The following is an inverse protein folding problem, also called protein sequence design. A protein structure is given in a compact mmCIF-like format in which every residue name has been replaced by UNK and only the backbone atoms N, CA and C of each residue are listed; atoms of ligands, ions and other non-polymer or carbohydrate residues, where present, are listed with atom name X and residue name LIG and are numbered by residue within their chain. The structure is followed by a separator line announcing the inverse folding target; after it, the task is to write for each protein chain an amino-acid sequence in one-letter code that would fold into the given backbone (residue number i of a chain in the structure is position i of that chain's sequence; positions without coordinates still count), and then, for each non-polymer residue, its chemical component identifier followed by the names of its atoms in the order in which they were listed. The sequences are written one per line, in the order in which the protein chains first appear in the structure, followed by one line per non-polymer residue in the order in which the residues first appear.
data_IF_708874511266
#
_entry.id   IF_708874511266
#
_cell.length_a   1.000
_cell.length_b   1.000
_cell.length_c   1.000
_cell.angle_alpha   90.00
_cell.angle_beta   90.00
_cell.angle_gamma   90.00
#
_symmetry.space_group_name_H-M   'P 1'
#
loop_
_entity.id
_entity.type
_entity.pdbx_description
1 polymer ?
#
# COMPACT_ATOMS: atom_id res chain seq x y z
N UNK A 1 4.43 15.32 -2.28
CA UNK A 1 2.61 15.65 -1.70
C UNK A 1 2.01 14.43 -2.96
N UNK A 2 0.93 13.85 -2.78
CA UNK A 2 0.96 12.35 -3.11
C UNK A 2 -0.37 12.91 -4.28
N UNK A 3 0.33 13.64 -5.55
CA UNK A 3 -0.46 14.29 -6.44
C UNK A 3 0.81 13.54 -7.78
N UNK A 4 -0.34 13.02 -8.76
CA UNK A 4 0.30 12.54 -10.41
C UNK A 4 1.11 13.56 -10.62
N UNK A 5 2.44 13.64 -10.65
CA UNK A 5 3.19 14.72 -11.30
C UNK A 5 3.23 15.22 -12.52
N UNK A 6 2.65 14.46 -12.98
CA UNK A 6 2.61 14.47 -15.03
C UNK A 6 1.53 15.32 -15.19
N UNK A 7 1.35 16.09 -16.01
CA UNK A 7 0.33 16.69 -16.52
C UNK A 7 -0.49 15.54 -17.25
N UNK A 8 -0.49 14.65 -18.33
CA UNK A 8 -0.82 14.12 -19.14
C UNK A 8 -1.17 12.77 -18.46
N UNK A 9 -1.76 12.59 -17.14
CA UNK A 9 -2.43 11.77 -16.57
C UNK A 9 -3.76 10.91 -17.11
N UNK A 10 -3.40 10.12 -18.40
CA UNK A 10 -4.78 9.67 -18.83
C UNK A 10 -5.75 9.45 -18.28
N UNK A 11 -6.00 9.30 -17.05
CA UNK A 11 -7.34 9.44 -16.13
C UNK A 11 -6.80 9.58 -14.67
N UNK A 12 -7.76 10.70 -14.12
CA UNK A 12 -8.48 10.68 -12.91
C UNK A 12 -7.35 12.02 -12.18
N UNK A 13 -8.24 12.83 -11.31
CA UNK A 13 -8.26 14.04 -10.94
C UNK A 13 -7.04 14.35 -10.41
N UNK A 14 -6.22 13.85 -10.82
CA UNK A 14 -4.32 14.26 -10.27
C UNK A 14 -4.28 13.71 -9.14
N UNK A 15 -4.88 12.51 -8.46
CA UNK A 15 -5.04 12.26 -7.12
C UNK A 15 -4.14 10.78 -7.34
N UNK A 16 -3.35 10.19 -6.53
CA UNK A 16 -2.58 8.75 -6.96
C UNK A 16 -3.78 8.01 -5.96
N UNK A 17 -3.45 6.20 -6.33
CA UNK A 17 -4.76 5.44 -6.18
C UNK A 17 -4.13 5.10 -4.38
N UNK A 18 -3.07 5.63 -3.62
CA UNK A 18 -3.16 5.23 -2.63
C UNK A 18 -3.69 6.85 -1.81
N UNK A 19 -3.21 7.91 -2.24
CA UNK A 19 -4.39 8.86 -1.72
C UNK A 19 -6.05 8.77 -1.87
N UNK A 20 -6.84 8.29 -3.31
CA UNK A 20 -7.79 7.59 -3.37
C UNK A 20 -8.34 6.93 -2.44
N UNK A 21 -7.61 5.89 -2.08
CA UNK A 21 -8.08 4.78 -0.68
C UNK A 21 -7.92 5.68 0.06
N UNK A 22 -7.09 6.58 1.06
CA UNK A 22 -6.97 7.26 2.20
C UNK A 22 -8.29 8.08 2.11
N UNK A 23 -8.75 8.84 1.40
CA UNK A 23 -9.74 9.72 1.32
C UNK A 23 -10.88 8.88 1.59
N UNK A 24 -11.42 7.71 0.97
CA UNK A 24 -12.60 6.59 0.84
C UNK A 24 -12.35 5.87 1.97
N UNK A 25 -11.29 6.02 2.75
CA UNK A 25 -11.08 5.67 4.67
C UNK A 25 -11.51 6.84 5.59
N UNK A 26 -11.29 7.72 4.74
CA UNK A 26 -11.53 9.18 5.92
C UNK A 26 -10.11 9.15 6.81
N UNK A 27 -9.15 8.83 5.89
CA UNK A 27 -7.65 8.94 6.75
C UNK A 27 -6.62 10.65 5.90
N UNK A 28 -7.00 11.30 6.81
CA UNK A 28 -5.89 12.65 6.14
C UNK A 28 -4.42 12.06 6.68
N UNK A 29 -3.60 12.63 5.58
CA UNK A 29 -2.30 12.49 5.15
C UNK A 29 -1.67 13.22 5.61
N UNK A 30 -0.70 13.26 7.10
CA UNK A 30 0.44 14.29 7.13
C UNK A 30 1.54 14.06 6.81
N UNK A 31 1.85 15.34 5.81
CA UNK A 31 3.42 14.44 4.85
C UNK A 31 4.25 15.29 6.07
N UNK A 32 5.34 14.81 6.48
CA UNK A 32 6.55 14.46 6.77
C UNK A 32 7.09 15.67 6.26
N UNK A 33 7.50 17.39 6.44
CA UNK A 33 7.91 17.71 5.75
C UNK A 33 9.43 18.22 6.17
N UNK A 34 10.18 17.28 6.69
CA UNK A 34 11.40 17.54 7.38
C UNK A 34 12.21 16.54 7.62
N UNK A 35 13.26 16.69 7.96
CA UNK A 35 14.19 14.96 8.08
C UNK A 35 13.62 14.41 9.72
N UNK A 36 13.60 15.35 10.44
CA UNK A 36 13.55 15.19 12.32
C UNK A 36 11.71 14.84 12.08
N UNK A 37 11.46 14.68 11.31
CA UNK A 37 9.71 14.14 11.43
C UNK A 37 9.51 13.15 10.68
N UNK A 38 10.79 12.14 9.74
CA UNK A 38 10.69 10.87 9.11
C UNK A 38 12.06 10.15 9.69
N UNK A 39 13.17 10.74 10.11
CA UNK A 39 14.65 10.52 10.66
C UNK A 39 14.59 9.41 11.25
N UNK A 40 13.43 8.77 12.56
CA UNK A 40 13.26 7.73 12.85
C UNK A 40 13.08 6.11 12.37
N UNK A 41 12.09 6.32 11.64
CA UNK A 41 11.19 5.81 10.48
C UNK A 41 12.55 5.22 9.22
N UNK A 42 12.94 5.94 9.19
CA UNK A 42 14.11 6.27 8.42
C UNK A 42 14.98 5.37 8.02
N UNK A 43 16.05 5.12 9.34
CA UNK A 43 16.64 4.27 10.04
C UNK A 43 16.32 2.94 10.43
N UNK A 44 15.36 3.33 11.03
CA UNK A 44 14.80 1.72 11.15
C UNK A 44 14.74 0.89 9.83
N UNK A 45 13.98 1.70 8.89
CA UNK A 45 13.70 1.11 7.39
C UNK A 45 15.18 0.42 6.67
N UNK A 46 16.13 1.49 6.93
CA UNK A 46 17.36 1.62 6.35
C UNK A 46 17.84 0.05 7.17
N UNK A 47 17.77 0.01 8.15
CA UNK A 47 18.75 -1.42 9.27
C UNK A 47 17.69 -2.69 8.11
N UNK A 48 16.32 -2.62 8.40
CA UNK A 48 16.11 -3.62 8.07
C UNK A 48 15.70 -4.07 6.78
N UNK A 49 15.93 -3.03 5.32
CA UNK A 49 16.00 -3.14 4.28
C UNK A 49 17.68 -4.28 4.09
N UNK A 50 18.46 -3.71 4.52
CA UNK A 50 19.65 -4.21 4.72
C UNK A 50 19.87 -5.75 5.34
N UNK A 51 19.19 -6.08 6.41
CA UNK A 51 19.16 -7.32 7.08
C UNK A 51 18.24 -8.31 6.44
N UNK A 52 17.15 -8.04 6.06
CA UNK A 52 16.32 -8.80 5.65
C UNK A 52 16.89 -9.37 3.87
N UNK A 53 17.41 -9.10 3.09
CA UNK A 53 17.94 -9.15 2.42
C UNK A 53 19.48 -10.25 2.60
N UNK A 54 20.21 -10.23 3.63
CA UNK A 54 20.85 -10.70 4.00
C UNK A 54 20.25 -12.40 4.65
N UNK A 55 19.59 -12.04 5.55
CA UNK A 55 18.95 -12.83 6.29
C UNK A 55 18.32 -14.42 5.15
N UNK A 56 17.42 -13.48 3.96
CA UNK A 56 17.26 -14.48 3.23
C UNK A 56 18.10 -14.96 2.64
N UNK A 57 19.25 -14.69 2.04
CA UNK A 57 19.83 -15.11 1.71
C UNK A 57 20.66 -16.03 2.23
N UNK A 58 20.93 -15.91 3.80
CA UNK A 58 21.70 -16.87 4.62
C UNK A 58 20.42 -18.14 4.88
N UNK A 59 19.47 -18.10 4.99
CA UNK A 59 18.46 -19.13 5.31
C UNK A 59 18.39 -19.46 3.56
N UNK A 60 18.86 -19.15 2.69
CA UNK A 60 18.81 -19.98 1.03
C UNK A 60 17.39 -19.46 0.53
N UNK A 61 16.77 -18.37 0.77
CA UNK A 61 14.99 -17.87 0.54
C UNK A 61 15.48 -17.55 -1.10
N UNK A 62 14.94 -17.93 -2.01
CA UNK A 62 14.94 -17.15 -3.48
C UNK A 62 13.32 -17.22 -4.28
N UNK A 63 12.17 -17.36 -3.52
CA UNK A 63 11.16 -17.57 -3.62
C UNK A 63 9.91 -16.54 -2.41
N UNK A 64 8.99 -15.76 -3.69
CA UNK A 64 8.46 -14.57 -2.99
C UNK A 64 7.31 -15.34 -1.78
N UNK A 65 6.53 -16.66 -1.70
CA UNK A 65 6.27 -17.49 -1.04
C UNK A 65 7.09 -17.98 0.25
N UNK A 66 8.43 -18.27 0.11
CA UNK A 66 9.04 -18.52 1.20
C UNK A 66 9.54 -17.37 1.75
N UNK A 67 10.10 -16.34 1.15
CA UNK A 67 10.19 -14.95 1.95
C UNK A 67 8.75 -14.51 2.85
N UNK A 68 7.92 -14.84 2.69
CA UNK A 68 6.60 -14.21 2.91
C UNK A 68 6.46 -15.22 4.28
N UNK A 69 6.76 -17.00 4.30
CA UNK A 69 6.62 -17.62 5.81
C UNK A 69 7.55 -17.39 6.48
N UNK A 70 9.04 -16.65 5.92
CA UNK A 70 9.99 -16.47 6.74
C UNK A 70 9.97 -15.19 7.28
N UNK A 71 8.87 -14.25 6.83
CA UNK A 71 8.90 -12.60 7.50
C UNK A 71 8.07 -12.82 8.69
N UNK A 72 7.13 -13.40 9.08
CA UNK A 72 6.82 -13.73 10.52
C UNK A 72 7.55 -13.65 11.56
N UNK A 73 8.63 -14.95 11.33
CA UNK A 73 9.56 -15.22 12.59
C UNK A 73 11.01 -14.01 12.18
N UNK A 74 10.91 -13.60 11.08
CA UNK A 74 12.02 -12.39 11.18
C UNK A 74 11.72 -11.08 12.23
N UNK A 75 10.33 -10.87 12.27
CA UNK A 75 9.74 -9.58 12.88
C UNK A 75 9.79 -10.05 14.46
N UNK A 76 9.10 -11.09 14.71
CA UNK A 76 9.70 -11.48 15.92
C UNK A 76 10.37 -10.85 16.91
N UNK A 77 12.00 -11.92 15.98
CA UNK A 77 13.05 -11.73 16.40
C UNK A 77 14.06 -10.41 16.60
N UNK A 78 13.49 -9.77 15.20
CA UNK A 78 13.26 -8.06 15.14
C UNK A 78 12.89 -7.73 16.32
N UNK A 79 11.98 -7.93 16.69
CA UNK A 79 11.17 -7.19 17.82
C UNK A 79 11.62 -7.35 19.26
N UNK A 80 11.81 -8.96 19.42
CA UNK A 80 12.55 -9.19 20.67
C UNK A 80 13.67 -8.37 21.25
N UNK A 81 14.24 -7.83 20.15
CA UNK A 81 15.68 -7.48 20.15
C UNK A 81 15.80 -5.74 20.49
N UNK A 82 14.96 -5.29 19.46
CA UNK A 82 14.89 -3.70 19.07
C UNK A 82 13.74 -2.95 19.38
N UNK A 83 12.38 -3.95 19.92
CA UNK A 83 11.29 -2.82 20.00
C UNK A 83 11.22 -2.49 21.46
N UNK A 84 10.87 -1.18 21.58
CA UNK A 84 10.51 -0.21 22.06
C UNK A 84 9.03 -0.39 23.15
N UNK A 85 8.73 -0.50 24.64
CA UNK A 85 7.71 0.02 24.62
C UNK A 85 6.82 0.95 24.12
N UNK A 86 5.69 1.37 23.94
CA UNK A 86 5.32 2.33 23.54
C UNK A 86 5.30 3.20 25.24
N UNK A 87 5.19 4.52 25.23
CA UNK A 87 5.25 5.11 26.82
C UNK A 87 4.04 5.48 26.99
N UNK A 88 2.78 5.17 26.15
CA UNK A 88 1.57 5.01 26.53
C UNK A 88 0.97 3.58 25.94
N UNK A 89 0.89 2.22 26.12
CA UNK A 89 0.20 1.43 25.94
C UNK A 89 -1.42 1.46 25.23
N UNK A 90 -2.25 2.61 25.63
CA UNK A 90 -3.33 2.23 24.97
C UNK A 90 -3.72 2.64 23.68
N UNK A 91 -4.59 1.76 23.00
CA UNK A 91 -5.01 1.59 21.56
C UNK A 91 -5.97 3.09 21.52
N UNK A 92 -5.08 3.78 20.62
CA UNK A 92 -6.11 5.40 20.15
C UNK A 92 -6.51 5.33 18.68
N UNK A 93 -6.12 3.78 18.12
CA UNK A 93 -7.05 3.87 17.25
C UNK A 93 -7.98 3.64 16.63
N UNK A 94 -8.54 4.40 15.51
CA UNK A 94 -10.49 4.36 15.49
C UNK A 94 -10.48 3.05 14.87
N UNK A 95 -11.49 2.28 15.08
CA UNK A 95 -12.26 0.83 15.16
C UNK A 95 -12.72 1.29 13.38
N UNK A 96 -12.85 -0.02 12.81
CA UNK A 96 -13.27 0.34 11.35
C UNK A 96 -14.33 -0.08 11.30
N UNK A 97 -15.27 1.27 10.68
CA UNK A 97 -16.76 1.22 10.95
C UNK A 97 -17.18 0.47 9.45
N UNK A 98 -16.29 -0.11 8.34
CA UNK A 98 -17.19 -0.65 7.35
C UNK A 98 -16.33 -2.07 7.42
N UNK A 99 -17.11 -3.35 6.50
CA UNK A 99 -16.82 -4.23 6.39
C UNK A 99 -15.50 -4.59 5.41
N UNK A 100 -14.89 -5.55 6.01
CA UNK A 100 -14.02 -6.23 5.63
C UNK A 100 -13.69 -6.46 4.31
N UNK A 101 -15.15 -6.78 3.19
CA UNK A 101 -15.24 -6.94 1.62
C UNK A 101 -14.99 -5.41 1.35
N UNK A 102 -15.50 -4.58 1.67
CA UNK A 102 -15.25 -3.17 1.34
C UNK A 102 -13.68 -3.14 1.41
N UNK A 103 -13.00 -3.10 2.21
CA UNK A 103 -11.46 -2.83 2.11
C UNK A 103 -11.07 -3.53 0.92
N UNK A 104 -11.78 -4.56 0.17
CA UNK A 104 -11.00 -4.49 -1.29
C UNK A 104 -10.97 -3.91 -2.29
N UNK A 105 -12.14 -3.38 -2.56
CA UNK A 105 -12.82 -2.44 -3.10
C UNK A 105 -12.41 -1.21 -2.89
N UNK A 106 -11.74 -0.83 -1.96
CA UNK A 106 -10.84 0.54 -1.93
C UNK A 106 -9.45 0.50 -2.25
N UNK A 107 -8.91 -0.37 -1.74
CA UNK A 107 -7.29 -0.74 -1.71
C UNK A 107 -6.68 -1.66 -2.82
N UNK A 108 -7.79 -1.49 -3.97
CA UNK A 108 -7.72 -2.06 -5.43
C UNK A 108 -7.00 -0.96 -6.70
N UNK A 109 -6.35 -1.06 -7.23
CA UNK A 109 -6.19 -0.37 -8.52
C UNK A 109 -7.65 -0.19 -9.42
N UNK A 110 -7.61 0.95 -9.27
CA UNK A 110 -8.87 1.53 -10.00
C UNK A 110 -8.74 2.24 -11.26
N UNK A 111 -9.14 2.09 -12.13
CA UNK A 111 -8.68 3.03 -13.60
C UNK A 111 -10.16 3.55 -14.48
N UNK A 112 -10.39 4.94 -14.64
CA UNK A 112 -11.36 5.39 -15.32
C UNK A 112 -10.99 4.99 -17.00
N UNK A 113 -12.25 4.44 -17.46
CA UNK A 113 -12.11 4.06 -19.29
C UNK A 113 -13.26 4.68 -19.63
N UNK A 114 -13.30 4.86 -20.78
CA UNK A 114 -14.39 4.98 -21.41
C UNK A 114 -14.93 4.11 -22.18
N UNK A 115 -15.87 3.68 -21.76
CA UNK A 115 -17.23 2.63 -23.14
C UNK A 115 -17.62 3.24 -23.54
N UNK A 116 -17.68 2.56 -25.12
CA UNK A 116 -18.04 2.90 -26.23
C UNK A 116 -19.66 2.24 -26.49
N UNK A 117 -20.29 2.80 -27.26
CA UNK A 117 -21.99 2.45 -26.81
C UNK A 117 -21.96 1.02 -27.73
N UNK A 118 -21.50 0.42 -28.12
CA UNK A 118 -21.11 -1.24 -28.37
C UNK A 118 -20.85 -2.05 -26.46
N UNK A 119 -20.57 -1.24 -26.16
CA UNK A 119 -20.54 -1.63 -24.62
C UNK A 119 -18.75 -2.36 -24.71
N UNK A 120 -17.89 -1.32 -25.59
CA UNK A 120 -16.70 -2.23 -25.61
C UNK A 120 -15.59 -0.84 -24.85
N UNK A 121 -14.69 -1.39 -24.10
CA UNK A 121 -13.81 -0.55 -23.99
C UNK A 121 -11.95 -1.25 -24.16
N UNK A 122 -10.76 -0.41 -24.22
CA UNK A 122 -9.51 -1.08 -24.44
C UNK A 122 -8.97 -0.89 -22.80
N UNK A 123 -8.40 -2.07 -22.91
CA UNK A 123 -7.13 -2.19 -21.34
C UNK A 123 -6.19 -2.90 -21.96
N UNK A 124 -5.28 -2.67 -21.25
CA UNK A 124 -3.80 -3.22 -21.93
C UNK A 124 -3.61 -3.87 -23.49
N UNK A 125 -4.26 -3.57 -24.34
CA UNK A 125 -4.22 -4.02 -25.66
C UNK A 125 -5.06 -4.80 -26.03
N UNK A 126 -5.86 -5.26 -24.74
CA UNK A 126 -7.10 -5.68 -25.27
C UNK A 126 -8.19 -5.12 -25.24
N UNK A 127 -9.28 -5.37 -26.34
CA UNK A 127 -10.35 -5.04 -26.35
C UNK A 127 -11.69 -5.95 -24.98
N UNK A 128 -11.95 -5.77 -24.18
CA UNK A 128 -13.06 -6.18 -23.39
C UNK A 128 -14.12 -5.90 -24.14
N UNK A 129 -15.50 -6.60 -23.98
CA UNK A 129 -17.28 -6.15 -23.95
C UNK A 129 -17.55 -6.46 -23.00
N UNK A 130 -18.18 -5.66 -22.68
CA UNK A 130 -19.40 -5.74 -21.15
C UNK A 130 -20.51 -5.85 -21.63
N UNK A 131 -21.36 -7.21 -20.85
CA UNK A 131 -22.05 -7.35 -20.66
C UNK A 131 -23.24 -6.72 -19.83
N UNK A 132 -24.41 -6.45 -20.44
CA UNK A 132 -25.29 -5.48 -20.07
C UNK A 132 -25.92 -5.99 -18.55
N UNK A 133 -26.16 -4.79 -18.13
CA UNK A 133 -26.45 -5.50 -16.57
C UNK A 133 -28.00 -5.59 -16.81
N UNK A 134 -28.19 -6.97 -15.83
CA UNK A 134 -30.03 -7.44 -15.91
C UNK A 134 -30.51 -6.54 -15.21
#
# INVERSE_FOLDING_TARGET
MFRVAKADALAGQGMTQFGRALAELIIEILCANSSQAKGRVERANRTLQDRLAKELQREGIFTIEEANRFLSGFVERFNTRFALPPARPANLHRPLKIPLSRLRDILCRREFRYVGQQLQLSWQRKLLTLEPAR
#
